data_IF_362633131176
#
_entry.id   IF_362633131176
#
_cell.length_a   1.000
_cell.length_b   1.000
_cell.length_c   1.000
_cell.angle_alpha   90.00
_cell.angle_beta   90.00
_cell.angle_gamma   90.00
#
_symmetry.space_group_name_H-M   'P 1'
#
loop_
_entity.id
_entity.type
_entity.pdbx_description
1 polymer ?
#
# COMPACT_ATOMS: atom_id res chain seq x y z
N UNK A 1 44.23 -18.34 -5.09
CA UNK A 1 42.50 -18.27 -4.93
C UNK A 1 42.26 -17.68 -3.78
N UNK A 2 42.04 -16.35 -4.34
CA UNK A 2 41.18 -15.52 -2.69
C UNK A 2 39.94 -16.48 -2.39
N UNK A 3 40.13 -16.61 -1.16
CA UNK A 3 38.81 -17.15 -0.07
C UNK A 3 37.97 -15.86 -0.17
N UNK A 4 36.66 -15.82 -0.54
CA UNK A 4 35.46 -15.06 -0.41
C UNK A 4 35.36 -15.22 1.15
N UNK A 5 35.49 -14.42 2.15
CA UNK A 5 34.67 -14.46 3.06
C UNK A 5 33.80 -13.38 3.48
N UNK A 6 32.59 -13.95 3.07
CA UNK A 6 30.91 -13.31 3.28
C UNK A 6 31.16 -13.04 4.63
N UNK A 7 31.41 -11.93 5.06
CA UNK A 7 30.78 -10.76 5.80
C UNK A 7 29.73 -10.78 6.34
N UNK A 8 29.07 -11.50 7.40
CA UNK A 8 27.61 -11.50 7.45
C UNK A 8 26.92 -10.22 7.68
N UNK A 9 27.72 -9.42 7.94
CA UNK A 9 27.23 -8.23 8.43
C UNK A 9 27.01 -7.24 7.05
N UNK A 10 27.68 -7.44 5.72
CA UNK A 10 27.04 -6.60 5.12
C UNK A 10 25.66 -7.32 3.92
N UNK A 11 25.34 -8.59 4.45
CA UNK A 11 24.29 -8.89 3.74
C UNK A 11 22.84 -8.57 4.77
N UNK A 12 23.38 -7.97 6.05
CA UNK A 12 21.65 -7.60 6.77
C UNK A 12 21.52 -6.15 6.55
N UNK A 13 22.58 -5.37 6.58
CA UNK A 13 22.40 -3.81 5.87
C UNK A 13 21.65 -3.72 4.27
N UNK A 14 22.05 -5.19 3.50
CA UNK A 14 21.66 -4.73 2.27
C UNK A 14 19.93 -5.55 2.25
N UNK A 15 19.72 -6.33 3.17
CA UNK A 15 18.43 -6.93 3.29
C UNK A 15 17.48 -5.73 3.93
N UNK A 16 17.77 -5.22 5.04
CA UNK A 16 17.13 -3.60 5.21
C UNK A 16 16.92 -2.52 3.77
N UNK A 17 17.77 -2.49 3.59
CA UNK A 17 17.68 -1.61 2.58
C UNK A 17 16.39 -1.84 1.31
N UNK A 18 16.46 -3.16 0.81
CA UNK A 18 15.89 -3.86 0.12
C UNK A 18 14.24 -3.75 0.90
N UNK A 19 13.89 -3.61 2.10
CA UNK A 19 12.62 -3.88 3.13
C UNK A 19 12.56 -3.08 2.81
N UNK A 20 12.96 -1.36 2.69
CA UNK A 20 12.23 0.04 2.49
C UNK A 20 11.96 0.26 1.26
N UNK A 21 12.61 -0.33 -0.18
CA UNK A 21 11.92 0.02 -1.03
C UNK A 21 11.11 -0.70 -1.57
N UNK A 22 10.60 -2.46 -0.90
CA UNK A 22 9.93 -3.19 -1.33
C UNK A 22 8.53 -2.83 -0.50
N UNK A 23 8.33 -2.31 0.78
CA UNK A 23 7.08 -1.75 1.12
C UNK A 23 7.31 0.16 0.37
N UNK A 24 6.41 0.27 -0.23
CA UNK A 24 5.98 1.80 -0.08
C UNK A 24 5.85 2.12 1.50
N UNK A 25 6.45 3.09 1.63
CA UNK A 25 5.68 3.89 2.64
C UNK A 25 4.28 3.56 2.95
N UNK A 26 3.38 3.94 4.27
CA UNK A 26 1.56 4.13 3.90
C UNK A 26 1.90 5.12 3.69
N UNK A 27 2.30 5.87 2.87
CA UNK A 27 2.02 7.38 2.38
C UNK A 27 0.31 7.01 2.03
N UNK A 28 -0.13 7.37 3.30
CA UNK A 28 -1.25 7.83 2.81
C UNK A 28 -2.41 6.72 2.41
N UNK A 29 -2.78 5.80 3.26
CA UNK A 29 -3.89 4.67 3.14
C UNK A 29 -5.35 5.36 2.05
N UNK A 30 -5.28 6.52 2.89
CA UNK A 30 -6.47 7.66 2.28
C UNK A 30 -6.27 8.09 0.78
N UNK A 31 -4.95 8.55 0.42
CA UNK A 31 -4.69 8.89 -1.16
C UNK A 31 -4.46 8.01 -2.03
N UNK A 32 -4.02 7.19 -1.15
CA UNK A 32 -3.89 5.54 -2.49
C UNK A 32 -5.27 4.80 -2.52
N UNK A 33 -6.06 4.95 -1.65
CA UNK A 33 -7.88 4.94 -1.89
C UNK A 33 -8.26 5.90 -2.45
N UNK A 34 -8.12 6.73 -2.67
CA UNK A 34 -8.67 7.52 -3.87
C UNK A 34 -7.96 8.00 -5.22
N UNK A 35 -6.91 7.41 -5.45
CA UNK A 35 -6.13 7.48 -6.63
C UNK A 35 -6.80 6.30 -7.12
N UNK A 36 -6.51 4.81 -6.56
CA UNK A 36 -7.45 3.77 -7.42
C UNK A 36 -8.64 4.38 -7.81
N UNK A 37 -9.80 4.83 -6.57
CA UNK A 37 -11.04 5.37 -6.90
C UNK A 37 -11.19 5.87 -8.39
N UNK A 38 -10.38 6.88 -8.12
CA UNK A 38 -10.04 7.55 -9.63
C UNK A 38 -10.01 6.41 -10.45
N UNK A 39 -8.95 5.60 -10.70
CA UNK A 39 -8.72 4.53 -11.86
C UNK A 39 -10.00 3.76 -11.91
N UNK A 40 -10.88 3.34 -10.93
CA UNK A 40 -12.17 2.42 -10.70
C UNK A 40 -13.33 2.89 -10.73
N UNK A 41 -13.24 5.24 -11.18
CA UNK A 41 -14.33 5.17 -11.25
C UNK A 41 -15.91 4.70 -11.44
N UNK A 42 -15.83 3.92 -12.56
CA UNK A 42 -16.36 2.92 -13.39
C UNK A 42 -17.39 1.92 -12.05
N UNK A 43 -16.39 0.89 -11.46
CA UNK A 43 -17.13 0.32 -10.59
C UNK A 43 -18.29 0.53 -9.31
N UNK A 44 -18.69 -0.03 -8.84
CA UNK A 44 -19.82 0.03 -8.04
C UNK A 44 -18.94 0.95 -6.52
N UNK A 45 -18.84 1.64 -5.74
CA UNK A 45 -18.01 1.82 -4.48
C UNK A 45 -17.64 0.35 -3.99
N UNK A 46 -19.35 -0.71 -3.23
CA UNK A 46 -19.27 -2.20 -2.85
C UNK A 46 -18.62 -3.00 -3.33
N UNK A 47 -18.17 -2.72 -4.62
CA UNK A 47 -17.20 -3.87 -5.67
C UNK A 47 -15.70 -3.36 -5.26
N UNK A 48 -15.79 -1.89 -5.43
CA UNK A 48 -14.19 -1.56 -5.14
C UNK A 48 -13.61 -1.70 -4.00
N UNK A 49 -14.61 -1.22 -2.90
CA UNK A 49 -14.49 -1.72 -1.48
C UNK A 49 -13.75 -2.91 -1.21
N UNK A 50 -14.30 -3.99 -1.75
CA UNK A 50 -14.48 -5.36 -1.36
C UNK A 50 -12.87 -5.98 -2.20
N UNK A 51 -12.81 -5.49 -3.13
CA UNK A 51 -11.59 -5.18 -4.11
C UNK A 51 -10.32 -5.14 -3.47
N UNK A 52 -10.51 -3.73 -2.98
CA UNK A 52 -9.23 -2.81 -2.60
C UNK A 52 -8.98 -3.96 -0.83
N UNK A 53 -9.87 -4.41 0.15
CA UNK A 53 -9.73 -4.37 1.03
C UNK A 53 -9.39 -6.11 0.87
N UNK A 54 -9.38 -6.73 0.37
CA UNK A 54 -8.90 -8.21 -0.43
C UNK A 54 -7.52 -7.99 -1.06
N UNK A 55 -7.05 -7.22 -1.65
CA UNK A 55 -5.98 -7.03 -2.63
C UNK A 55 -4.37 -6.52 -1.33
N UNK A 56 -5.12 -5.55 -0.48
CA UNK A 56 -4.57 -4.86 0.04
C UNK A 56 -4.35 -5.12 1.80
N UNK A 57 -4.99 -6.23 1.81
CA UNK A 57 -5.21 -6.97 3.42
C UNK A 57 -5.71 -5.68 4.20
N UNK A 58 -6.68 -4.72 3.55
CA UNK A 58 -7.28 -3.70 5.10
C UNK A 58 -8.54 -4.14 5.27
N UNK A 59 -8.87 -3.61 6.24
CA UNK A 59 -10.35 -3.68 6.96
C UNK A 59 -11.25 -3.19 5.60
N UNK A 60 -12.27 -3.30 5.26
CA UNK A 60 -13.31 -2.48 4.34
C UNK A 60 -14.07 -1.77 5.21
N UNK A 61 -13.85 -1.32 6.55
CA UNK A 61 -14.50 -0.40 7.11
C UNK A 61 -13.69 0.54 7.10
N UNK A 62 -12.78 0.79 7.21
CA UNK A 62 -11.19 1.67 6.72
C UNK A 62 -11.39 2.34 5.16
N UNK A 63 -11.41 1.92 4.21
CA UNK A 63 -11.84 1.68 3.13
C UNK A 63 -12.96 2.28 2.70
N UNK A 64 -14.13 1.97 3.04
CA UNK A 64 -15.52 2.84 3.31
C UNK A 64 -15.35 4.09 4.09
N UNK A 65 -14.64 4.64 5.28
CA UNK A 65 -14.67 5.99 5.85
C UNK A 65 -13.56 6.64 5.04
N UNK A 66 -12.68 6.12 4.54
CA UNK A 66 -11.72 7.31 3.31
C UNK A 66 -12.73 7.71 2.41
N UNK A 67 -13.20 7.08 1.85
CA UNK A 67 -14.78 7.29 0.38
C UNK A 67 -15.32 7.88 1.13
N UNK A 68 -15.82 8.18 2.69
CA UNK A 68 -17.34 9.03 3.29
C UNK A 68 -16.03 10.59 2.80
N UNK A 69 -15.78 10.59 4.16
CA UNK A 69 -14.48 11.39 4.04
C UNK A 69 -14.31 12.48 3.09
N UNK A 70 -13.77 12.07 1.31
CA UNK A 70 -13.37 11.95 0.73
C UNK A 70 -14.54 12.94 0.31
N UNK A 71 -16.07 12.18 -0.23
CA UNK A 71 -17.40 12.60 -0.84
C UNK A 71 -17.75 14.24 0.31
N UNK A 72 -17.68 14.69 1.68
CA UNK A 72 -17.35 15.12 2.69
C UNK A 72 -16.85 16.44 2.40
N UNK A 73 -15.58 16.03 1.78
CA UNK A 73 -14.35 17.19 1.32
C UNK A 73 -14.70 17.58 0.24
N UNK A 74 -15.28 16.94 -0.68
CA UNK A 74 -15.83 17.36 -2.00
C UNK A 74 -17.38 17.69 -2.39
N UNK A 75 -17.75 19.20 -1.42
CA UNK A 75 -19.24 18.86 -2.10
C UNK A 75 -19.67 19.52 -3.58
#
# INVERSE_FOLDING_TARGET
MAEYKKCRHADQRYRNRVKEYDMPPPVNLRESILEMRRVYASKKREAFVSWYANRYKVKPEDVRRVLDQAREANP
#
